data_IF_384031212569
#
_entry.id   IF_384031212569
#
_cell.length_a   1.000
_cell.length_b   1.000
_cell.length_c   1.000
_cell.angle_alpha   90.00
_cell.angle_beta   90.00
_cell.angle_gamma   90.00
#
_symmetry.space_group_name_H-M   'P 1'
#
loop_
_entity.id
_entity.type
_entity.pdbx_description
1 polymer ?
#
# COMPACT_ATOMS: atom_id res chain seq x y z
N UNK A 1 1.11 26.95 9.22
CA UNK A 1 -0.04 26.28 8.65
C UNK A 1 -0.34 24.66 9.25
N UNK A 2 -1.25 24.03 9.87
CA UNK A 2 -1.33 22.99 10.53
C UNK A 2 -1.39 21.66 9.90
N UNK A 3 -0.93 20.59 10.42
CA UNK A 3 -0.85 19.24 9.56
C UNK A 3 -2.55 19.12 10.03
N UNK A 4 -3.29 18.26 8.72
CA UNK A 4 -4.66 17.64 8.99
C UNK A 4 -4.33 16.11 9.96
N UNK A 5 -4.12 15.63 10.00
CA UNK A 5 -3.45 14.22 10.46
C UNK A 5 -3.30 14.29 12.10
N UNK A 6 -2.17 15.28 12.53
CA UNK A 6 -1.28 15.09 13.66
C UNK A 6 -1.76 16.98 14.33
N UNK A 7 -2.38 17.60 14.10
CA UNK A 7 -2.86 18.73 14.11
C UNK A 7 -1.33 19.97 14.26
N UNK A 8 -0.13 18.87 14.33
CA UNK A 8 0.84 19.81 14.53
C UNK A 8 1.27 21.10 13.24
N UNK A 9 1.92 22.25 14.02
CA UNK A 9 2.30 23.27 12.64
C UNK A 9 3.26 22.68 11.84
N UNK A 10 3.65 23.01 10.66
CA UNK A 10 4.61 22.39 9.96
C UNK A 10 4.95 23.80 8.83
N UNK A 11 6.27 23.40 8.33
CA UNK A 11 6.42 25.13 7.75
C UNK A 11 7.02 24.16 6.06
N UNK A 12 5.93 25.21 4.95
CA UNK A 12 6.30 24.65 3.61
C UNK A 12 7.45 25.79 3.39
N UNK A 13 8.46 25.17 3.21
CA UNK A 13 10.08 25.30 2.82
C UNK A 13 10.00 25.48 1.41
N UNK A 14 11.10 26.78 0.72
CA UNK A 14 11.10 26.92 -0.56
C UNK A 14 11.79 25.87 -1.28
N UNK A 15 12.50 24.75 -0.57
CA UNK A 15 12.39 23.61 -1.43
C UNK A 15 11.42 22.78 -1.60
N UNK A 16 10.20 22.57 -0.76
CA UNK A 16 9.13 21.93 -1.08
C UNK A 16 8.07 22.70 -2.27
N UNK A 17 8.41 23.83 -2.12
CA UNK A 17 7.66 24.47 -3.28
C UNK A 17 8.67 24.12 -4.68
N UNK A 18 9.66 24.57 -4.66
CA UNK A 18 9.84 24.20 -5.77
C UNK A 18 10.07 22.81 -6.34
N UNK A 19 9.41 21.85 -6.09
CA UNK A 19 9.18 20.56 -5.92
C UNK A 19 7.94 20.06 -6.11
N UNK A 20 6.80 21.16 -5.64
CA UNK A 20 5.62 20.70 -5.64
C UNK A 20 4.96 21.51 -6.93
N UNK A 21 6.08 22.49 -7.53
CA UNK A 21 5.94 23.48 -8.83
C UNK A 21 6.61 22.66 -10.00
N UNK A 22 7.50 21.53 -9.27
CA UNK A 22 8.09 20.51 -10.72
C UNK A 22 7.15 19.71 -11.12
N UNK A 23 6.24 18.91 -10.20
CA UNK A 23 5.10 18.08 -10.00
C UNK A 23 3.86 18.28 -10.58
N UNK A 24 3.71 19.95 -10.95
CA UNK A 24 2.48 20.41 -11.65
C UNK A 24 1.42 20.44 -10.38
N UNK A 25 1.79 20.54 -8.95
CA UNK A 25 0.76 20.75 -7.40
C UNK A 25 0.26 21.78 -7.53
N UNK A 26 -0.83 22.22 -7.95
CA UNK A 26 -1.03 23.64 -7.35
C UNK A 26 -2.02 23.88 -5.99
N UNK A 27 -1.87 22.71 -5.14
CA UNK A 27 -2.23 22.72 -3.86
C UNK A 27 -0.97 22.75 -2.94
N UNK A 28 -0.70 23.64 -1.96
CA UNK A 28 -0.11 23.40 -0.67
C UNK A 28 -0.08 22.17 0.13
N UNK A 29 0.71 21.26 0.47
CA UNK A 29 0.25 20.27 1.52
C UNK A 29 -0.43 20.57 2.61
N UNK A 30 -1.23 19.95 2.37
CA UNK A 30 -2.60 19.69 3.68
C UNK A 30 -2.11 19.14 4.83
N UNK A 31 -0.89 18.10 4.72
CA UNK A 31 -0.20 17.58 5.75
C UNK A 31 1.52 17.53 5.83
N UNK A 32 1.86 17.32 7.74
CA UNK A 32 3.23 17.54 7.45
C UNK A 32 4.17 16.59 6.94
N UNK A 33 5.34 16.48 6.85
CA UNK A 33 6.19 15.27 5.99
C UNK A 33 6.45 13.92 6.99
N UNK A 34 6.29 14.13 8.43
CA UNK A 34 6.47 12.68 9.18
C UNK A 34 4.59 12.13 8.73
N UNK A 35 3.37 12.72 8.92
CA UNK A 35 2.12 11.96 8.34
C UNK A 35 2.35 11.73 6.97
N UNK A 36 2.68 12.49 5.78
CA UNK A 36 3.27 11.98 4.64
C UNK A 36 4.08 10.86 4.87
N UNK A 37 5.07 10.91 4.61
CA UNK A 37 6.40 9.06 5.41
C UNK A 37 5.43 8.30 6.26
N UNK A 38 4.80 8.53 6.74
CA UNK A 38 3.76 7.58 7.73
C UNK A 38 2.80 6.55 6.72
N UNK A 39 2.26 7.49 6.12
CA UNK A 39 1.11 7.05 5.19
C UNK A 39 1.92 6.23 4.08
N UNK A 40 2.86 6.29 3.43
CA UNK A 40 3.50 6.09 2.37
C UNK A 40 4.12 4.73 2.67
N UNK A 41 4.30 4.57 4.03
CA UNK A 41 5.20 3.53 5.03
C UNK A 41 3.90 2.64 5.05
N UNK A 42 2.96 2.47 5.45
CA UNK A 42 1.48 2.12 5.58
C UNK A 42 1.32 0.98 4.71
N UNK A 43 0.99 2.39 3.51
CA UNK A 43 0.83 1.52 1.95
C UNK A 43 2.13 0.77 1.54
N UNK A 44 2.86 0.69 1.57
CA UNK A 44 4.42 -0.26 1.45
C UNK A 44 4.48 -1.22 1.94
N UNK A 45 3.69 -1.12 3.52
CA UNK A 45 3.34 -2.77 4.62
C UNK A 45 2.65 -3.34 4.08
N UNK A 46 1.60 -2.31 3.34
CA UNK A 46 0.13 -3.47 3.07
C UNK A 46 0.04 -3.96 2.06
N UNK A 47 0.77 -3.84 0.93
CA UNK A 47 0.69 -4.30 -0.12
C UNK A 47 2.40 -4.90 -0.30
N UNK A 48 2.37 -6.38 -0.40
CA UNK A 48 4.11 -7.03 -0.71
C UNK A 48 4.36 -6.80 -1.72
N UNK A 49 4.83 -5.93 -2.07
CA UNK A 49 5.35 -5.93 -3.35
C UNK A 49 6.28 -4.44 -3.38
N UNK A 50 7.85 -4.62 -3.28
CA UNK A 50 8.60 -4.05 -3.84
C UNK A 50 9.08 -2.76 -4.75
N UNK A 51 9.25 -1.68 -4.09
CA UNK A 51 9.75 -0.49 -4.63
C UNK A 51 10.27 0.49 -3.64
N UNK A 52 11.92 0.32 -4.13
CA UNK A 52 12.53 1.81 -3.62
C UNK A 52 13.69 1.83 -4.25
N UNK A 53 13.95 2.27 -5.78
CA UNK A 53 14.73 3.34 -5.98
C UNK A 53 14.22 4.88 -5.10
N UNK A 54 14.49 5.22 -3.98
CA UNK A 54 14.75 5.89 -3.17
C UNK A 54 15.77 6.01 -1.91
N UNK A 55 17.24 6.75 -2.26
CA UNK A 55 17.76 6.97 -1.15
C UNK A 55 17.78 6.87 0.42
N UNK A 56 18.27 5.79 1.00
CA UNK A 56 18.45 5.33 2.61
C UNK A 56 19.00 7.02 2.99
N UNK A 57 18.49 7.77 4.03
CA UNK A 57 19.08 8.73 4.92
C UNK A 57 19.88 7.67 6.14
N UNK A 58 21.40 7.81 6.05
CA UNK A 58 22.03 6.74 7.30
C UNK A 58 22.56 7.77 7.56
N UNK A 59 21.73 7.98 9.31
CA UNK A 59 22.35 8.33 10.65
C UNK A 59 22.06 7.92 11.51
N UNK A 60 22.32 6.71 12.39
CA UNK A 60 22.19 5.86 13.56
C UNK A 60 22.90 4.04 13.73
N UNK A 61 23.35 3.70 14.04
CA UNK A 61 24.72 3.88 15.12
C UNK A 61 25.30 2.50 14.95
N UNK A 62 26.30 2.42 15.04
CA UNK A 62 27.35 1.76 15.95
C UNK A 62 27.40 0.28 15.72
N UNK A 63 28.05 -0.55 14.84
CA UNK A 63 28.25 -1.75 15.01
C UNK A 63 29.23 -2.80 13.95
N UNK A 64 30.47 -2.26 14.60
CA UNK A 64 31.44 -2.88 13.71
C UNK A 64 32.32 -4.40 13.62
N UNK A 65 32.40 -4.91 12.68
CA UNK A 65 32.76 -6.37 12.71
C UNK A 65 32.25 -7.05 11.43
N UNK A 66 33.46 -7.19 11.02
CA UNK A 66 34.12 -8.50 11.01
C UNK A 66 34.42 -9.50 10.42
N UNK A 67 34.82 -9.96 8.82
CA UNK A 67 34.73 -11.01 7.89
C UNK A 67 35.48 -12.23 8.46
N UNK A 68 34.55 -13.38 8.61
CA UNK A 68 35.22 -14.45 7.82
C UNK A 68 35.96 -15.36 9.09
N UNK A 69 35.14 -16.87 9.01
CA UNK A 69 35.66 -18.32 9.28
C UNK A 69 35.37 -18.56 10.76
N UNK A 70 34.96 -20.16 10.85
CA UNK A 70 34.84 -21.37 10.18
C UNK A 70 34.74 -21.93 11.08
N UNK A 71 34.14 -23.55 10.83
CA UNK A 71 33.83 -24.33 11.21
C UNK A 71 32.67 -24.47 12.73
N UNK A 72 32.35 -25.57 12.83
CA UNK A 72 32.52 -26.80 12.45
C UNK A 72 30.89 -27.57 13.14
N UNK A 73 30.37 -28.57 11.93
CA UNK A 73 29.47 -30.09 12.36
C UNK A 73 27.88 -29.83 11.73
N UNK A 74 27.85 -30.75 10.19
CA UNK A 74 27.65 -31.47 10.42
C UNK A 74 25.87 -30.87 9.48
N UNK A 75 25.16 -30.95 8.73
CA UNK A 75 25.06 -32.28 7.74
C UNK A 75 23.67 -32.85 7.49
N UNK A 76 23.57 -32.54 5.91
CA UNK A 76 22.13 -32.44 5.94
C UNK A 76 21.10 -33.56 5.97
N UNK A 77 19.82 -33.86 5.99
CA UNK A 77 18.86 -35.00 5.85
C UNK A 77 17.57 -34.83 5.68
N UNK A 78 17.05 -34.41 4.77
CA UNK A 78 14.96 -34.56 4.72
C UNK A 78 15.10 -35.34 3.06
N UNK A 79 14.52 -36.28 3.89
CA UNK A 79 14.19 -37.47 3.12
C UNK A 79 13.02 -38.18 3.43
N UNK A 80 11.63 -38.08 3.07
CA UNK A 80 10.75 -38.94 3.57
C UNK A 80 9.47 -38.25 3.89
N UNK A 81 8.33 -38.21 3.87
CA UNK A 81 6.93 -37.76 4.17
C UNK A 81 6.39 -38.49 5.30
N UNK A 82 5.40 -38.59 5.88
CA UNK A 82 4.57 -37.48 6.07
C UNK A 82 3.66 -37.51 6.89
N UNK A 83 2.92 -36.46 7.39
CA UNK A 83 1.30 -36.70 8.64
C UNK A 83 0.77 -35.67 8.97
N UNK A 84 0.38 -34.74 7.90
CA UNK A 84 -1.12 -33.96 8.81
C UNK A 84 -2.54 -34.33 7.57
N UNK A 85 -3.68 -34.99 8.39
CA UNK A 85 -4.82 -34.88 7.94
C UNK A 85 -5.43 -33.78 8.37
N UNK A 86 -6.40 -33.08 7.98
CA UNK A 86 -7.54 -32.58 8.16
C UNK A 86 -7.06 -30.95 8.19
N UNK A 87 -7.37 -30.11 6.64
CA UNK A 87 -8.79 -30.01 6.29
C UNK A 87 -8.82 -28.48 6.63
N UNK A 88 -8.46 -27.73 5.66
CA UNK A 88 -9.23 -27.49 4.74
C UNK A 88 -8.88 -27.07 3.60
N UNK A 89 -8.19 -27.78 2.19
CA UNK A 89 -7.79 -26.78 1.33
C UNK A 89 -9.10 -25.96 0.19
N UNK A 90 -9.33 -24.88 -0.05
CA UNK A 90 -10.05 -24.69 -0.80
C UNK A 90 -9.59 -24.45 -2.21
N UNK A 91 -9.00 -24.92 -2.89
CA UNK A 91 -8.14 -24.85 -4.09
C UNK A 91 -9.23 -24.98 -5.52
N UNK A 92 -10.74 -24.89 -4.88
CA UNK A 92 -12.00 -25.07 -6.04
C UNK A 92 -12.89 -23.89 -6.01
N UNK A 93 -12.76 -22.58 -5.41
CA UNK A 93 -13.62 -21.64 -5.29
C UNK A 93 -13.55 -20.73 -6.71
N UNK A 94 -13.63 -21.08 -7.72
CA UNK A 94 -13.70 -20.13 -9.32
C UNK A 94 -13.60 -18.95 -8.46
N UNK A 95 -12.71 -18.05 -9.29
CA UNK A 95 -12.68 -16.38 -9.00
C UNK A 95 -13.90 -15.66 -9.28
N UNK A 96 -14.60 -15.13 -8.28
CA UNK A 96 -15.87 -14.27 -8.65
C UNK A 96 -16.02 -13.31 -9.31
N UNK A 97 -16.91 -13.67 -10.68
CA UNK A 97 -17.32 -12.82 -12.02
C UNK A 97 -17.16 -11.21 -11.70
N UNK A 98 -16.38 -10.79 -11.93
CA UNK A 98 -16.52 -8.92 -11.40
C UNK A 98 -17.40 -8.79 -12.91
N UNK A 99 -17.76 -7.65 -12.78
CA UNK A 99 -18.56 -6.88 -14.19
C UNK A 99 -17.87 -5.70 -14.15
N UNK A 100 -17.34 -5.32 -15.14
CA UNK A 100 -17.08 -3.60 -15.59
C UNK A 100 -18.80 -2.95 -15.70
N UNK A 101 -18.43 -1.59 -14.84
CA UNK A 101 -19.79 -0.64 -14.95
C UNK A 101 -19.03 0.72 -14.95
N UNK A 102 -19.61 1.59 -15.27
CA UNK A 102 -19.31 3.08 -15.03
C UNK A 102 -20.49 3.49 -13.89
N UNK A 103 -19.30 4.47 -13.11
CA UNK A 103 -19.88 4.76 -11.77
C UNK A 103 -20.93 6.25 -12.33
N UNK A 104 -21.90 6.14 -11.73
CA UNK A 104 -22.81 7.22 -12.12
C UNK A 104 -21.98 8.79 -11.91
N UNK A 105 -21.82 8.83 -10.75
CA UNK A 105 -21.17 10.23 -10.05
C UNK A 105 -19.88 10.26 -10.32
N UNK A 106 -19.14 9.90 -11.05
CA UNK A 106 -17.48 10.15 -10.98
C UNK A 106 -17.12 9.68 -12.59
N UNK A 107 -17.83 8.87 -13.34
CA UNK A 107 -18.01 8.69 -14.60
C UNK A 107 -16.44 7.39 -14.62
N UNK A 108 -16.17 6.76 -13.72
CA UNK A 108 -15.18 6.56 -13.66
C UNK A 108 -15.32 4.44 -13.84
N UNK A 109 -14.33 3.77 -14.36
CA UNK A 109 -15.33 2.40 -14.45
C UNK A 109 -14.76 1.41 -13.45
N UNK A 110 -15.56 0.45 -12.88
CA UNK A 110 -15.55 0.30 -11.69
C UNK A 110 -15.81 -1.44 -11.44
N UNK A 111 -15.17 -2.05 -11.13
CA UNK A 111 -15.32 -3.38 -10.85
C UNK A 111 -16.45 -4.15 -9.87
N UNK A 112 -17.54 -4.46 -10.09
CA UNK A 112 -19.06 -4.71 -9.24
C UNK A 112 -19.14 -6.34 -9.25
N UNK A 113 -19.92 -6.86 -8.27
CA UNK A 113 -20.20 -8.54 -8.07
C UNK A 113 -21.19 -8.68 -8.85
N UNK A 114 -22.21 -7.89 -9.28
CA UNK A 114 -23.27 -8.11 -9.72
C UNK A 114 -23.29 -7.43 -10.96
N UNK A 115 -24.13 -8.19 -12.01
CA UNK A 115 -23.88 -7.61 -13.66
C UNK A 115 -25.15 -6.37 -13.61
N UNK A 116 -24.67 -5.19 -14.40
CA UNK A 116 -25.45 -4.21 -14.21
C UNK A 116 -26.56 -3.77 -15.00
N UNK A 117 -27.87 -4.01 -14.67
CA UNK A 117 -29.05 -4.40 -15.36
C UNK A 117 -29.35 -3.03 -15.35
N UNK A 118 -29.01 -1.88 -15.67
CA UNK A 118 -29.46 -0.33 -16.12
C UNK A 118 -30.57 0.11 -16.00
N UNK A 119 -31.13 -0.77 -14.85
CA UNK A 119 -32.14 -0.07 -13.84
C UNK A 119 -32.43 1.13 -12.66
N UNK A 120 -30.89 0.53 -11.88
CA UNK A 120 -30.80 1.46 -11.40
C UNK A 120 -28.69 1.63 -11.25
N UNK A 121 -28.74 3.18 -10.73
CA UNK A 121 -27.17 3.61 -11.17
C UNK A 121 -26.25 3.00 -10.25
N UNK A 122 -24.81 2.51 -10.97
CA UNK A 122 -23.76 1.76 -10.46
C UNK A 122 -23.32 3.10 -9.43
N UNK A 123 -22.58 2.76 -8.59
CA UNK A 123 -21.58 3.62 -7.87
C UNK A 123 -20.06 2.94 -8.18
N UNK A 124 -19.06 3.36 -8.21
CA UNK A 124 -17.88 3.12 -7.13
C UNK A 124 -17.85 2.84 -6.04
N UNK A 125 -17.10 2.12 -5.51
CA UNK A 125 -16.72 1.63 -3.88
C UNK A 125 -17.05 3.15 -3.21
N UNK A 126 -16.27 3.94 -3.41
CA UNK A 126 -15.88 5.48 -3.34
C UNK A 126 -17.65 6.50 -3.07
N UNK A 127 -18.26 6.74 -3.87
CA UNK A 127 -19.28 7.19 -3.94
C UNK A 127 -20.72 6.44 -3.44
N UNK A 128 -20.59 5.32 -3.90
CA UNK A 128 -21.38 4.21 -2.98
C UNK A 128 -21.14 4.89 -1.26
N UNK A 129 -20.23 4.74 -0.94
CA UNK A 129 -19.49 4.66 0.78
C UNK A 129 -20.56 6.38 0.55
N UNK A 130 -20.25 7.51 0.08
CA UNK A 130 -20.76 8.38 0.06
C UNK A 130 -22.26 9.05 0.12
N UNK A 131 -23.04 8.12 -0.60
CA UNK A 131 -24.44 7.74 -1.17
C UNK A 131 -25.15 7.34 -0.40
N UNK A 132 -24.35 5.88 1.13
CA UNK A 132 -25.17 5.29 1.97
C UNK A 132 -25.17 6.17 3.72
N UNK A 133 -25.00 7.73 3.49
CA UNK A 133 -25.04 8.47 4.65
C UNK A 133 -26.34 9.63 4.54
#
# INVERSE_FOLDING_TARGET
MNCLDCGQEFIFTAGEQEFYAQRGFTEAPKRCTSCRAARKAQRNAASGGSAANGYPDSSDSSGGGGYGRAGDTGGGGYSGGGGYGGGYGGERRPPRQLYDAVCADCGKVAQVPFQPTGARPVYCSDCFQSHRG
#
